data_IF_861129933223
#
_entry.id   IF_861129933223
#
_cell.length_a   1.000
_cell.length_b   1.000
_cell.length_c   1.000
_cell.angle_alpha   90.00
_cell.angle_beta   90.00
_cell.angle_gamma   90.00
#
_symmetry.space_group_name_H-M   'P 1'
#
loop_
_entity.id
_entity.type
_entity.pdbx_description
1 polymer ?
#
# COMPACT_ATOMS: atom_id res chain seq x y z
N UNK A 1 2.54 -37.05 0.95
CA UNK A 1 4.12 -36.24 1.29
C UNK A 1 3.26 -34.54 0.72
N UNK A 2 3.07 -34.05 1.68
CA UNK A 2 2.38 -32.72 1.67
C UNK A 2 3.38 -31.09 0.93
N UNK A 3 3.33 -31.32 -0.43
CA UNK A 3 4.15 -29.98 -0.80
C UNK A 3 3.57 -28.78 -0.79
N UNK A 4 4.16 -28.56 0.88
CA UNK A 4 3.52 -27.46 1.36
C UNK A 4 3.95 -25.95 0.20
N UNK A 5 3.70 -25.73 -0.83
CA UNK A 5 3.57 -24.46 -1.37
C UNK A 5 3.95 -23.46 -0.57
N UNK A 6 5.39 -23.31 0.06
CA UNK A 6 5.56 -22.08 1.08
C UNK A 6 5.43 -20.64 -0.15
N UNK A 7 4.40 -20.39 -0.50
CA UNK A 7 3.73 -18.60 -0.61
C UNK A 7 5.02 -17.87 -0.08
N UNK A 8 5.78 -17.28 -0.29
CA UNK A 8 6.91 -16.61 0.26
C UNK A 8 5.78 -15.37 1.25
N UNK A 9 5.64 -15.48 2.03
CA UNK A 9 5.04 -14.66 2.97
C UNK A 9 5.07 -13.36 3.08
N UNK A 10 6.19 -12.78 2.44
CA UNK A 10 6.68 -11.34 1.97
C UNK A 10 6.87 -11.34 1.02
N UNK A 11 6.06 -11.07 -0.40
CA UNK A 11 6.51 -10.74 -1.81
C UNK A 11 6.83 -9.19 -1.68
N UNK A 12 7.52 -8.31 -1.33
CA UNK A 12 7.77 -7.13 -0.97
C UNK A 12 8.54 -6.85 0.16
N UNK A 13 9.62 -6.93 -0.12
CA UNK A 13 11.10 -6.45 1.22
C UNK A 13 11.60 -5.60 1.19
N UNK A 14 11.40 -4.19 2.07
CA UNK A 14 12.26 -3.08 1.52
C UNK A 14 12.96 -2.66 2.61
N UNK A 15 14.42 -2.27 2.71
CA UNK A 15 15.17 -2.11 3.74
C UNK A 15 15.20 -0.64 3.80
N UNK A 16 14.61 0.02 4.74
CA UNK A 16 14.31 1.43 4.68
C UNK A 16 15.99 2.01 4.60
N UNK A 17 16.96 3.06 4.37
CA UNK A 17 17.72 3.73 5.06
C UNK A 17 17.70 3.55 6.49
N UNK A 18 18.92 3.60 6.93
CA UNK A 18 19.14 4.35 8.71
C UNK A 18 18.84 5.44 8.63
N UNK A 19 19.18 6.61 7.93
CA UNK A 19 18.89 7.75 8.00
C UNK A 19 17.60 8.24 7.78
N UNK A 20 16.78 7.16 7.19
CA UNK A 20 15.12 7.57 6.79
C UNK A 20 14.34 8.02 7.81
N UNK A 21 13.41 9.24 7.74
CA UNK A 21 12.52 9.27 8.87
C UNK A 21 11.64 8.21 8.96
N UNK A 22 11.52 6.77 8.31
CA UNK A 22 10.55 6.29 8.33
C UNK A 22 11.16 5.52 9.21
N UNK A 23 12.29 4.99 9.50
CA UNK A 23 12.50 3.86 9.69
C UNK A 23 12.22 3.14 10.83
N UNK A 24 11.38 3.65 12.00
CA UNK A 24 10.31 3.22 13.17
C UNK A 24 9.37 2.06 12.66
N UNK A 25 9.07 2.63 11.42
CA UNK A 25 7.73 1.76 10.43
C UNK A 25 9.08 0.22 10.07
N UNK A 26 9.81 0.63 9.87
CA UNK A 26 10.72 -1.03 9.00
C UNK A 26 9.49 -1.98 9.03
N UNK A 27 9.23 -2.38 9.97
CA UNK A 27 8.26 -3.96 9.94
C UNK A 27 7.12 -3.88 10.03
N UNK A 28 6.14 -2.41 9.53
CA UNK A 28 5.38 -2.27 8.85
C UNK A 28 5.16 -2.42 7.41
N UNK A 29 6.07 -1.59 6.96
CA UNK A 29 6.81 -2.06 5.12
C UNK A 29 6.84 -3.28 4.97
N UNK A 30 7.54 -4.21 5.78
CA UNK A 30 7.73 -5.51 5.11
C UNK A 30 6.60 -6.75 5.77
N UNK A 31 5.43 -6.32 6.38
CA UNK A 31 4.44 -7.42 7.04
C UNK A 31 3.20 -6.72 6.79
N UNK A 32 2.69 -7.77 6.89
CA UNK A 32 0.67 -6.75 6.70
C UNK A 32 -0.06 -7.87 8.02
N UNK A 33 0.31 -8.85 8.98
CA UNK A 33 -0.19 -9.56 9.78
C UNK A 33 -0.32 -8.38 11.09
N UNK A 34 -0.61 -7.14 10.91
CA UNK A 34 -0.81 -6.18 12.39
C UNK A 34 -1.92 -5.80 11.40
N UNK A 35 -2.32 -4.46 12.90
CA UNK A 35 -3.11 -4.12 13.06
C UNK A 35 -3.21 -2.39 13.18
N UNK A 36 -3.62 -1.34 13.23
CA UNK A 36 -3.67 -0.20 13.03
C UNK A 36 -3.38 0.18 14.39
N UNK A 37 -3.34 -0.21 15.44
CA UNK A 37 -3.28 -0.23 17.47
C UNK A 37 -1.98 -0.50 17.21
N UNK A 38 -1.18 -1.06 16.41
CA UNK A 38 0.20 -0.99 16.51
C UNK A 38 1.11 -0.27 16.12
N UNK A 39 0.22 0.29 15.12
CA UNK A 39 0.91 1.52 14.68
C UNK A 39 1.31 2.56 15.65
N UNK A 40 -0.21 2.85 15.96
CA UNK A 40 -0.33 3.47 16.91
C UNK A 40 0.43 3.65 18.51
N UNK A 41 0.50 2.46 18.78
CA UNK A 41 1.38 2.23 20.04
C UNK A 41 2.74 2.44 19.76
N UNK A 42 3.39 2.97 18.25
CA UNK A 42 4.72 3.84 17.83
C UNK A 42 4.62 5.11 17.45
N UNK A 43 3.45 5.40 18.27
CA UNK A 43 3.44 7.28 17.62
C UNK A 43 4.58 7.98 18.41
N UNK A 44 4.57 7.78 19.41
CA UNK A 44 5.66 8.93 20.23
C UNK A 44 7.06 8.41 19.67
N UNK A 45 7.15 7.23 18.50
CA UNK A 45 8.36 7.40 18.06
C UNK A 45 8.61 7.85 16.72
N UNK A 46 7.47 8.99 16.28
CA UNK A 46 7.26 9.64 15.02
C UNK A 46 8.48 10.37 15.05
N UNK A 47 9.20 10.03 13.39
CA UNK A 47 9.95 11.23 13.51
C UNK A 47 9.88 12.53 13.50
N UNK A 48 10.57 13.40 13.96
CA UNK A 48 10.38 15.25 13.23
C UNK A 48 10.13 15.60 12.18
N UNK A 49 10.73 14.88 11.44
CA UNK A 49 10.55 15.43 10.09
C UNK A 49 9.18 14.84 9.19
N UNK A 50 8.19 14.10 10.04
CA UNK A 50 7.26 13.79 9.13
C UNK A 50 6.11 14.42 10.23
N UNK A 51 5.01 14.41 9.79
CA UNK A 51 3.79 14.94 10.31
C UNK A 51 3.43 13.34 10.81
N UNK A 52 2.76 13.50 12.52
CA UNK A 52 2.25 12.02 12.77
C UNK A 52 0.55 11.47 11.61
N UNK A 53 -0.10 12.47 11.09
CA UNK A 53 -0.30 12.18 10.03
C UNK A 53 -0.13 11.03 8.78
N UNK A 54 0.59 11.17 8.09
CA UNK A 54 1.91 10.76 7.34
C UNK A 54 2.52 9.34 7.96
N UNK A 55 3.08 9.72 9.61
CA UNK A 55 3.76 8.35 10.24
C UNK A 55 2.42 7.05 10.22
N UNK A 56 1.66 7.93 10.89
CA UNK A 56 0.59 6.84 10.73
C UNK A 56 -0.19 6.17 10.03
N UNK A 57 -0.64 7.14 8.95
CA UNK A 57 -1.03 6.17 7.44
C UNK A 57 -0.14 5.74 6.50
N UNK A 58 1.37 5.63 6.82
CA UNK A 58 2.50 5.00 5.84
C UNK A 58 2.47 3.89 6.63
N UNK A 59 2.38 3.78 8.36
CA UNK A 59 2.57 2.54 8.65
C UNK A 59 0.88 1.60 8.71
N UNK A 60 0.35 2.37 8.34
CA UNK A 60 -1.22 1.32 8.60
C UNK A 60 -1.94 1.36 7.20
N UNK A 61 -1.13 1.41 5.79
CA UNK A 61 -1.31 1.05 4.81
C UNK A 61 -1.34 -0.49 4.70
N UNK A 62 -0.37 -0.98 5.03
CA UNK A 62 -0.51 -2.73 4.69
C UNK A 62 -0.96 -3.68 5.74
N UNK A 63 -1.29 -2.75 7.27
CA UNK A 63 -2.06 -3.49 8.24
C UNK A 63 -3.39 -4.59 7.66
N UNK A 64 -3.07 -5.46 7.75
CA UNK A 64 -4.33 -7.03 7.24
C UNK A 64 -4.52 -6.31 5.86
N UNK A 65 -4.35 -7.93 4.88
CA UNK A 65 -4.41 -7.93 4.12
C UNK A 65 -5.83 -7.30 3.02
N UNK A 66 -6.81 -7.37 3.52
CA UNK A 66 -8.34 -6.87 2.44
C UNK A 66 -8.42 -5.35 2.92
N UNK A 67 -8.14 -4.84 4.03
CA UNK A 67 -7.78 -2.98 3.53
C UNK A 67 -6.83 -2.02 3.05
N UNK A 68 -5.93 -3.49 2.47
CA UNK A 68 -4.71 -2.65 1.90
C UNK A 68 -5.02 -1.31 1.35
N UNK A 69 -5.95 -1.65 0.11
CA UNK A 69 -6.19 -0.70 -1.12
C UNK A 69 -7.36 0.10 -0.79
N UNK A 70 -8.09 -0.50 0.27
CA UNK A 70 -9.06 0.54 0.66
C UNK A 70 -8.43 1.79 1.74
N UNK A 71 -7.62 1.53 2.13
CA UNK A 71 -6.73 2.97 2.76
C UNK A 71 -5.37 3.18 1.83
N UNK A 72 -5.21 2.86 1.29
CA UNK A 72 -4.34 3.68 0.02
C UNK A 72 -4.82 4.31 -0.98
N UNK A 73 -6.42 4.28 -1.01
CA UNK A 73 -7.22 4.69 -1.96
C UNK A 73 -7.57 6.11 -0.74
N UNK A 74 -8.21 5.52 0.24
CA UNK A 74 -8.01 6.65 1.05
C UNK A 74 -6.82 7.69 1.51
N UNK A 75 -5.19 7.37 1.29
CA UNK A 75 -4.46 7.78 1.73
C UNK A 75 -4.02 8.67 0.35
N UNK A 76 -4.63 8.54 -0.78
CA UNK A 76 -4.33 8.92 -2.21
C UNK A 76 -5.28 10.22 -1.89
N UNK A 77 -6.79 10.06 -1.83
CA UNK A 77 -7.52 10.97 -1.52
C UNK A 77 -7.53 12.18 -0.99
N UNK A 78 -6.99 11.88 0.86
CA UNK A 78 -6.57 13.20 1.63
C UNK A 78 -5.20 13.16 1.04
N UNK A 79 -4.55 13.23 0.42
CA UNK A 79 -2.83 13.23 -0.07
C UNK A 79 -2.19 13.07 1.72
N UNK A 80 -2.46 12.09 2.21
CA UNK A 80 -1.75 12.02 3.38
C UNK A 80 -0.52 11.40 3.64
N UNK A 81 -0.13 11.14 2.30
CA UNK A 81 1.13 10.49 1.93
C UNK A 81 2.31 11.05 1.15
N UNK A 82 3.36 11.30 1.27
CA UNK A 82 4.58 12.56 0.55
C UNK A 82 4.61 11.23 -0.47
N UNK A 83 4.33 11.99 -1.62
CA UNK A 83 4.62 10.81 -3.19
C UNK A 83 6.51 10.88 -3.53
N UNK A 84 6.71 12.20 -2.82
CA UNK A 84 7.73 12.56 -3.05
C UNK A 84 9.21 11.76 -1.99
N UNK A 85 8.41 10.54 -1.94
CA UNK A 85 9.63 10.07 -0.82
C UNK A 85 9.53 8.92 -1.77
N UNK A 86 10.78 7.92 -1.77
CA UNK A 86 11.06 7.04 -2.21
C UNK A 86 10.50 5.66 -1.29
N UNK A 87 10.45 5.94 -0.23
CA UNK A 87 9.98 4.74 0.78
C UNK A 87 8.21 4.56 0.02
N UNK A 88 7.88 6.00 0.28
CA UNK A 88 6.34 5.64 0.22
C UNK A 88 5.82 5.09 -1.46
N UNK A 89 7.02 5.57 -1.99
CA UNK A 89 6.82 5.14 -3.53
C UNK A 89 6.59 3.20 -3.40
N UNK A 90 7.70 2.98 -2.71
CA UNK A 90 8.04 1.53 -2.59
C UNK A 90 6.81 0.83 -1.82
N UNK A 91 6.26 1.42 -0.66
CA UNK A 91 5.20 0.79 0.57
C UNK A 91 4.30 0.65 -0.70
N UNK A 92 3.88 1.66 -1.86
CA UNK A 92 2.79 1.96 -2.60
C UNK A 92 3.10 0.37 -3.62
N UNK A 93 3.59 0.62 -4.17
CA UNK A 93 4.27 -0.81 -4.93
C UNK A 93 4.31 -2.11 -4.49
N UNK A 94 4.25 -2.18 -3.02
CA UNK A 94 4.59 -3.30 -2.49
C UNK A 94 3.02 -3.61 -2.11
N UNK A 95 2.17 -2.48 -1.96
CA UNK A 95 0.84 -3.11 -1.93
C UNK A 95 -0.16 -3.63 -2.81
N UNK A 96 0.68 -2.77 -3.91
CA UNK A 96 -0.50 -3.12 -5.31
C UNK A 96 0.27 -4.16 -5.57
N UNK A 97 1.67 -5.04 -5.19
CA UNK A 97 2.30 -5.92 -5.69
C UNK A 97 1.73 -7.67 -5.23
N UNK A 98 1.34 -7.08 -3.63
CA UNK A 98 0.17 -8.15 -2.96
C UNK A 98 -1.22 -8.10 -3.21
N UNK A 99 -1.54 -7.05 -3.83
CA UNK A 99 -3.06 -6.86 -4.93
C UNK A 99 -3.24 -8.02 -5.87
N UNK A 100 -2.36 -8.26 -6.85
CA UNK A 100 -2.04 -8.79 -7.93
C UNK A 100 -2.46 -10.17 -8.02
N UNK A 101 -2.79 -10.63 -9.36
CA UNK A 101 -3.09 -12.42 -9.07
C UNK A 101 -2.11 -13.26 -8.28
N UNK A 102 -2.21 -14.43 -8.51
CA UNK A 102 -1.74 -15.30 -8.20
C UNK A 102 -0.58 -15.91 -9.08
N UNK A 103 0.54 -16.35 -8.97
CA UNK A 103 1.56 -16.45 -10.15
C UNK A 103 1.24 -18.04 -10.76
N UNK A 104 0.59 -18.75 -9.88
CA UNK A 104 -0.30 -20.19 -10.48
C UNK A 104 -1.45 -19.92 -11.32
N UNK A 105 -2.68 -18.95 -11.47
CA UNK A 105 -3.62 -19.29 -11.61
C UNK A 105 -3.40 -18.43 -12.72
N UNK A 106 -2.11 -18.41 -14.20
CA UNK A 106 -2.40 -17.72 -14.99
C UNK A 106 -2.18 -19.09 -16.36
N UNK A 107 -2.19 -20.01 -15.84
CA UNK A 107 -2.35 -21.12 -16.54
C UNK A 107 -3.64 -21.40 -17.95
N UNK A 108 -4.70 -20.89 -17.00
CA UNK A 108 -5.85 -20.89 -18.22
C UNK A 108 -6.67 -19.78 -18.54
N UNK A 109 -6.64 -18.96 -20.07
CA UNK A 109 -6.58 -17.43 -20.23
C UNK A 109 -8.53 -17.50 -20.35
N UNK A 110 -9.14 -18.40 -20.20
CA UNK A 110 -10.67 -18.68 -19.61
C UNK A 110 -11.30 -18.97 -18.25
N UNK A 111 -9.99 -18.68 -17.25
CA UNK A 111 -10.38 -18.43 -15.72
C UNK A 111 -10.85 -17.12 -15.03
N UNK A 112 -11.59 -17.18 -14.54
CA UNK A 112 -11.78 -15.87 -13.26
C UNK A 112 -10.53 -15.57 -13.07
N UNK A 113 -10.50 -14.14 -13.13
CA UNK A 113 -9.37 -13.38 -12.43
C UNK A 113 -9.66 -14.11 -10.90
N UNK A 114 -8.84 -14.54 -10.65
CA UNK A 114 -8.68 -15.00 -8.41
C UNK A 114 -7.75 -14.57 -8.04
N UNK A 115 -8.36 -13.33 -7.53
CA UNK A 115 -7.48 -11.70 -7.14
C UNK A 115 -7.37 -12.61 -5.06
N UNK A 116 -6.05 -12.35 -4.79
CA UNK A 116 -5.52 -12.34 -3.47
C UNK A 116 -6.33 -12.13 -2.54
N UNK A 117 -6.52 -12.12 -1.48
CA UNK A 117 -7.22 -11.83 -0.01
C UNK A 117 -7.33 -10.49 -0.16
N UNK A 118 -5.75 -9.37 -0.44
CA UNK A 118 -5.40 -8.52 -0.72
C UNK A 118 -5.85 -7.29 -1.69
N UNK A 119 -6.45 -8.28 -2.80
CA UNK A 119 -7.07 -7.56 -3.65
C UNK A 119 -9.00 -7.99 -4.45
N UNK A 120 -9.40 -8.86 -3.13
CA UNK A 120 -10.90 -8.99 -3.49
C UNK A 120 -11.46 -7.84 -3.95
N UNK A 121 -11.05 -6.63 -3.20
CA UNK A 121 -11.96 -5.48 -3.31
C UNK A 121 -12.05 -5.09 -4.85
N UNK A 122 -10.95 -5.42 -5.87
CA UNK A 122 -10.91 -5.34 -6.95
C UNK A 122 -11.87 -6.10 -7.76
N UNK A 123 -12.55 -7.01 -7.50
CA UNK A 123 -14.02 -7.48 -7.62
C UNK A 123 -15.40 -6.55 -7.69
N UNK A 124 -14.96 -5.09 -6.72
CA UNK A 124 -16.37 -4.70 -7.10
C UNK A 124 -15.67 -3.25 -7.72
N UNK A 125 -16.70 -3.22 -8.90
CA UNK A 125 -16.48 -2.10 -9.85
C UNK A 125 -17.05 -1.27 -9.36
N UNK A 126 -17.61 -0.68 -8.64
CA UNK A 126 -17.90 0.73 -7.86
C UNK A 126 -16.56 1.36 -7.28
N UNK A 127 -16.42 0.46 -6.71
CA UNK A 127 -14.79 0.70 -5.61
C UNK A 127 -13.54 1.18 -6.94
N UNK A 128 -13.46 0.61 -7.99
CA UNK A 128 -12.98 0.83 -8.77
C UNK A 128 -12.83 1.88 -9.87
N UNK A 129 -14.04 2.31 -9.93
CA UNK A 129 -14.34 3.41 -10.79
C UNK A 129 -14.19 4.55 -9.83
N UNK A 130 -14.66 4.47 -8.56
CA UNK A 130 -14.20 5.72 -7.52
C UNK A 130 -12.65 6.11 -7.49
N UNK A 131 -11.87 4.65 -7.53
CA UNK A 131 -10.13 4.91 -7.74
C UNK A 131 -10.11 5.68 -8.86
N UNK A 132 -10.45 5.35 -9.96
CA UNK A 132 -10.00 5.65 -11.14
C UNK A 132 -10.47 7.76 -11.45
N UNK A 133 -11.49 7.24 -10.77
CA UNK A 133 -12.15 8.96 -10.88
C UNK A 133 -11.26 9.63 -9.78
N UNK A 134 -10.77 9.50 -9.10
CA UNK A 134 -10.11 9.85 -8.03
C UNK A 134 -8.55 10.11 -8.54
N UNK A 135 -7.69 8.62 -8.74
CA UNK A 135 -6.67 8.98 -9.68
C UNK A 135 -6.27 10.22 -10.87
N UNK A 136 -7.43 10.49 -11.58
CA UNK A 136 -7.70 10.78 -12.57
C UNK A 136 -7.85 12.39 -12.05
N UNK A 137 -8.69 12.87 -10.95
CA UNK A 137 -8.40 14.18 -10.40
C UNK A 137 -7.16 14.61 -10.11
N UNK A 138 -6.71 14.11 -9.39
CA UNK A 138 -4.81 14.19 -8.31
C UNK A 138 -4.09 14.07 -9.55
N UNK A 139 -4.32 13.36 -10.82
CA UNK A 139 -3.28 13.48 -11.96
C UNK A 139 -3.69 15.04 -12.59
N UNK A 140 -4.73 15.30 -12.83
CA UNK A 140 -5.37 16.40 -13.25
C UNK A 140 -4.78 17.52 -12.29
N UNK A 141 -5.18 17.87 -11.14
CA UNK A 141 -4.60 18.73 -9.99
C UNK A 141 -3.10 19.06 -9.92
N UNK A 142 -2.25 17.86 -10.33
CA UNK A 142 -0.82 17.80 -10.45
C UNK A 142 -0.25 18.24 -11.50
N UNK A 143 -1.01 18.08 -12.69
CA UNK A 143 -0.48 18.63 -14.15
C UNK A 143 -0.49 19.80 -13.81
N UNK A 144 -1.71 20.47 -13.46
CA UNK A 144 -2.22 21.88 -13.48
C UNK A 144 -1.61 22.90 -12.52
N UNK A 145 -1.32 22.33 -11.54
CA UNK A 145 0.04 22.97 -10.68
C UNK A 145 1.41 23.31 -11.49
N UNK A 146 1.64 22.47 -11.82
CA UNK A 146 3.15 21.92 -12.57
C UNK A 146 2.90 22.95 -13.74
N UNK A 147 1.71 23.56 -14.58
CA UNK A 147 2.03 24.24 -15.35
C UNK A 147 1.08 25.96 -15.24
N UNK A 148 1.59 26.10 -13.80
CA UNK A 148 1.63 27.40 -12.87
C UNK A 148 2.72 27.94 -12.12
N UNK A 149 3.78 27.22 -12.23
CA UNK A 149 5.25 27.74 -11.79
C UNK A 149 6.04 27.91 -12.77
#
# INVERSE_FOLDING_TARGET
>A
GTIKSGMRKNLCFLQLPKKSPYTNLQQFFNRWEYCENDVIALQSQCSEQLSLLEFLKAGSVRAGPKLQLIRLAACLQQKSLSMNKAEIIVLIMCTLYQAGPGLLEMTDVASPLHFRQSGEILSDHSFIMDVVVMLNETLFDSRDNWANQ
#
